data_IF_382634994564
#
_entry.id   IF_382634994564
#
_cell.length_a   1.000
_cell.length_b   1.000
_cell.length_c   1.000
_cell.angle_alpha   90.00
_cell.angle_beta   90.00
_cell.angle_gamma   90.00
#
_symmetry.space_group_name_H-M   'P 1'
#
loop_
_entity.id
_entity.type
_entity.pdbx_description
1 polymer ?
#
# COMPACT_ATOMS: atom_id res chain seq x y z
N UNK A 1 -3.41 16.04 -23.95
CA UNK A 1 -2.12 16.81 -23.42
C UNK A 1 -1.74 16.59 -22.13
N UNK A 2 -2.91 17.00 -21.22
CA UNK A 2 -2.54 16.56 -19.54
C UNK A 2 -2.08 14.83 -19.32
N UNK A 3 -2.40 14.12 -20.01
CA UNK A 3 -1.81 12.72 -19.91
C UNK A 3 -0.38 12.61 -19.74
N UNK A 4 0.09 13.34 -21.69
CA UNK A 4 1.32 13.28 -21.90
C UNK A 4 2.32 14.27 -20.29
N UNK A 5 1.91 15.74 -20.02
CA UNK A 5 2.40 15.68 -19.17
C UNK A 5 2.61 15.65 -17.79
N UNK A 6 1.17 14.66 -17.26
CA UNK A 6 1.58 13.71 -16.42
C UNK A 6 2.07 12.78 -16.36
N UNK A 7 2.69 11.80 -16.94
CA UNK A 7 3.38 10.40 -17.63
C UNK A 7 5.11 11.10 -17.33
N UNK A 8 5.27 12.41 -18.11
CA UNK A 8 6.27 13.16 -18.54
C UNK A 8 6.99 13.42 -17.07
N UNK A 9 5.92 14.32 -16.29
CA UNK A 9 5.82 14.48 -14.64
C UNK A 9 6.58 13.19 -13.86
N UNK A 10 5.66 12.62 -13.75
CA UNK A 10 5.80 11.42 -13.02
C UNK A 10 6.88 10.26 -13.67
N UNK A 11 7.70 10.49 -14.79
CA UNK A 11 8.67 10.00 -15.25
C UNK A 11 10.42 10.73 -15.06
N UNK A 12 9.97 11.69 -14.87
CA UNK A 12 11.07 12.75 -14.49
C UNK A 12 11.40 13.39 -12.94
N UNK A 13 10.06 12.56 -12.54
CA UNK A 13 9.93 13.21 -10.71
C UNK A 13 10.50 11.45 -10.16
N UNK A 14 10.64 11.00 -10.47
CA UNK A 14 10.74 9.07 -10.58
C UNK A 14 12.28 9.05 -10.89
N UNK A 15 12.60 9.58 -11.75
CA UNK A 15 14.29 9.72 -12.39
C UNK A 15 15.35 10.52 -11.34
N UNK A 16 14.62 11.54 -11.14
CA UNK A 16 15.21 12.44 -9.94
C UNK A 16 15.33 11.57 -8.28
N UNK A 17 14.13 11.40 -8.33
CA UNK A 17 13.98 10.19 -6.93
C UNK A 17 15.00 9.27 -7.10
N UNK A 18 15.16 8.10 -8.17
CA UNK A 18 15.57 7.25 -8.41
C UNK A 18 16.93 7.83 -8.19
N UNK A 19 17.94 8.90 -8.79
CA UNK A 19 19.53 9.31 -8.97
C UNK A 19 19.90 9.70 -7.44
N UNK A 20 18.54 10.69 -6.95
CA UNK A 20 18.92 10.44 -5.32
C UNK A 20 19.37 9.55 -4.28
N UNK A 21 18.11 8.24 -4.58
CA UNK A 21 18.23 7.21 -3.58
C UNK A 21 19.22 6.40 -4.11
N UNK A 22 20.06 6.57 -5.51
CA UNK A 22 21.14 5.72 -5.87
C UNK A 22 21.94 6.40 -5.30
N UNK A 23 22.85 7.83 -5.37
CA UNK A 23 23.39 8.31 -4.41
C UNK A 23 23.63 7.78 -3.15
N UNK A 24 22.17 8.04 -2.54
CA UNK A 24 22.53 8.13 -0.77
C UNK A 24 22.73 6.66 -0.59
N UNK A 25 22.55 5.32 -1.56
CA UNK A 25 22.97 4.38 -1.42
C UNK A 25 24.14 3.79 -1.82
N UNK A 26 25.10 4.50 -2.48
CA UNK A 26 26.36 4.65 -3.08
C UNK A 26 27.17 5.06 -1.65
N UNK A 27 26.40 6.58 -1.09
CA UNK A 27 27.09 6.63 0.33
C UNK A 27 26.92 6.08 1.28
N UNK A 28 26.20 5.35 1.45
CA UNK A 28 26.20 4.28 2.47
C UNK A 28 26.84 3.21 2.83
N UNK A 29 27.26 2.55 1.11
CA UNK A 29 27.74 1.52 1.22
C UNK A 29 29.35 1.80 1.12
N UNK A 30 29.44 3.42 0.75
CA UNK A 30 30.85 3.52 0.75
C UNK A 30 31.60 3.84 2.15
N UNK A 31 30.21 4.70 3.03
CA UNK A 31 31.03 4.68 4.87
C UNK A 31 30.87 3.60 5.25
N UNK A 32 30.37 2.53 5.01
CA UNK A 32 30.18 0.99 5.73
C UNK A 32 31.65 0.64 5.64
N UNK A 33 31.95 0.73 4.29
CA UNK A 33 33.98 0.06 3.72
C UNK A 33 34.45 1.01 4.31
N UNK A 34 34.75 2.37 4.43
CA UNK A 34 35.79 2.98 4.66
C UNK A 34 35.22 3.09 5.93
N UNK A 35 34.23 3.17 6.93
CA UNK A 35 34.22 3.25 7.96
C UNK A 35 34.91 2.39 9.12
N UNK A 36 35.74 1.60 9.43
CA UNK A 36 36.32 0.68 9.88
C UNK A 36 37.59 1.15 10.88
N UNK A 37 37.30 2.50 11.15
CA UNK A 37 38.28 3.37 11.77
C UNK A 37 37.33 3.98 13.15
N UNK A 38 37.27 3.61 14.42
CA UNK A 38 37.27 3.53 15.60
C UNK A 38 37.09 5.35 16.09
N UNK A 39 35.74 5.87 15.38
CA UNK A 39 35.31 6.41 16.81
C UNK A 39 33.82 6.83 16.58
N UNK A 40 33.24 6.62 18.05
CA UNK A 40 31.89 7.39 18.58
C UNK A 40 30.78 6.66 18.59
N UNK A 41 30.21 6.07 19.23
CA UNK A 41 29.10 5.35 19.85
C UNK A 41 27.52 6.03 19.79
N UNK A 42 28.13 7.52 20.11
CA UNK A 42 26.70 8.39 19.79
C UNK A 42 26.47 8.32 18.49
N UNK A 43 26.59 8.56 17.51
CA UNK A 43 26.36 8.69 16.24
C UNK A 43 25.71 7.50 15.30
N UNK A 44 26.05 6.52 15.81
CA UNK A 44 25.44 5.38 15.39
C UNK A 44 23.83 5.14 15.66
N UNK A 45 23.21 5.88 16.54
CA UNK A 45 21.79 5.70 16.34
C UNK A 45 21.17 7.06 15.54
N UNK A 46 22.03 8.15 15.24
CA UNK A 46 21.31 9.20 14.13
C UNK A 46 21.20 8.32 12.96
N UNK A 47 22.66 7.05 12.37
CA UNK A 47 22.29 6.83 11.13
C UNK A 47 21.36 5.56 11.23
N UNK A 48 21.30 5.09 12.25
CA UNK A 48 19.97 4.00 11.75
C UNK A 48 18.87 4.27 11.90
N UNK A 49 18.13 5.62 12.38
CA UNK A 49 17.05 6.37 12.09
C UNK A 49 16.99 6.66 10.75
N UNK A 50 18.20 7.06 10.23
CA UNK A 50 17.58 7.64 9.13
C UNK A 50 17.85 6.55 8.33
N UNK A 51 18.47 5.14 8.19
CA UNK A 51 18.68 3.78 7.45
C UNK A 51 16.92 3.03 7.51
N UNK A 52 16.08 3.45 8.63
CA UNK A 52 14.67 3.22 9.11
C UNK A 52 13.97 4.33 8.32
N UNK A 53 14.20 5.77 8.57
CA UNK A 53 13.14 6.32 7.39
C UNK A 53 13.35 6.14 6.24
N UNK A 54 14.40 5.89 5.44
CA UNK A 54 14.59 6.17 4.04
C UNK A 54 13.70 4.95 3.66
N UNK A 55 13.71 3.68 4.45
CA UNK A 55 13.43 2.48 3.76
C UNK A 55 11.55 2.75 4.04
N UNK A 56 11.36 3.15 4.92
CA UNK A 56 9.41 3.49 5.00
C UNK A 56 9.30 4.48 3.65
N UNK A 57 10.16 5.65 3.54
CA UNK A 57 9.33 6.33 2.56
C UNK A 57 9.25 5.63 1.42
N UNK A 58 10.47 4.58 0.73
CA UNK A 58 10.52 3.62 -0.20
C UNK A 58 9.40 2.60 -0.35
N UNK A 59 8.94 2.41 0.68
CA UNK A 59 7.61 1.51 0.58
C UNK A 59 6.36 2.45 0.22
N UNK A 60 6.08 3.64 1.10
CA UNK A 60 5.39 4.46 0.60
C UNK A 60 5.38 5.24 -0.66
N UNK A 61 6.65 5.23 -1.59
CA UNK A 61 6.46 5.95 -3.04
C UNK A 61 5.86 4.69 -3.63
N UNK A 62 6.78 3.19 -3.87
CA UNK A 62 6.03 2.36 -4.68
C UNK A 62 4.42 2.15 -4.25
N UNK A 63 3.49 2.14 -3.11
CA UNK A 63 2.00 2.54 -2.79
C UNK A 63 1.53 3.47 -4.01
N UNK A 64 2.19 4.71 -3.73
CA UNK A 64 1.43 6.03 -4.70
C UNK A 64 2.21 5.51 -6.21
N UNK A 65 3.14 5.19 -6.40
CA UNK A 65 3.37 4.86 -7.98
C UNK A 65 2.08 3.90 -8.94
N UNK A 66 2.02 2.97 -7.54
CA UNK A 66 1.09 2.06 -8.11
C UNK A 66 -0.45 2.93 -8.68
N UNK A 67 -0.70 3.06 -7.41
CA UNK A 67 -2.01 3.92 -7.44
C UNK A 67 -2.13 5.09 -8.44
N UNK A 68 -1.07 5.70 -8.98
CA UNK A 68 -0.68 6.73 -10.02
C UNK A 68 -0.90 5.93 -11.29
N UNK A 69 -0.32 5.08 -11.54
CA UNK A 69 -0.28 3.83 -12.68
C UNK A 69 -1.93 3.89 -12.59
N UNK A 70 -2.84 3.15 -12.13
CA UNK A 70 -3.54 2.79 -12.12
C UNK A 70 -4.97 3.99 -12.75
N UNK A 71 -4.60 4.97 -12.03
CA UNK A 71 -5.11 6.27 -12.61
C UNK A 71 -5.04 6.83 -14.07
N UNK A 72 -3.38 6.41 -13.95
CA UNK A 72 -3.53 6.61 -15.35
C UNK A 72 -4.09 5.32 -16.74
N UNK A 73 -4.52 4.40 -16.07
CA UNK A 73 -5.03 3.25 -16.93
C UNK A 73 -6.33 4.40 -17.23
N UNK A 74 -7.32 4.14 -16.65
CA UNK A 74 -8.49 4.91 -16.49
C UNK A 74 -8.65 6.22 -17.10
N UNK A 75 -8.03 6.93 -17.22
CA UNK A 75 -7.54 8.21 -18.13
C UNK A 75 -7.47 7.75 -19.29
N UNK A 76 -6.70 7.05 -19.62
CA UNK A 76 -6.08 6.70 -21.09
C UNK A 76 -7.64 5.60 -21.65
N UNK A 77 -8.37 5.04 -20.99
CA UNK A 77 -9.74 4.20 -21.05
C UNK A 77 -10.78 5.25 -21.56
N UNK A 78 -10.97 6.51 -20.64
CA UNK A 78 -11.67 8.03 -20.60
C UNK A 78 -11.37 8.19 -22.33
N UNK A 79 -9.93 8.72 -22.43
CA UNK A 79 -9.71 9.31 -23.51
C UNK A 79 -9.73 8.50 -24.88
N UNK A 80 -9.67 7.43 -24.90
CA UNK A 80 -10.02 6.20 -26.27
C UNK A 80 -11.39 6.46 -26.28
N UNK A 81 -11.95 6.11 -25.15
CA UNK A 81 -13.69 6.61 -25.53
C UNK A 81 -13.99 8.02 -26.35
N UNK A 82 -13.58 9.46 -26.04
CA UNK A 82 -13.98 10.62 -26.51
C UNK A 82 -13.08 9.95 -28.13
N UNK A 83 -11.79 9.45 -28.29
CA UNK A 83 -11.47 9.36 -29.21
C UNK A 83 -11.58 8.62 -30.54
N UNK A 84 -12.91 7.38 -29.99
CA UNK A 84 -13.83 6.96 -30.82
C UNK A 84 -15.11 7.88 -31.21
N UNK A 85 -15.36 8.08 -30.10
CA UNK A 85 -16.89 8.94 -30.48
C UNK A 85 -16.38 10.15 -31.42
N UNK A 86 -15.11 10.61 -31.06
CA UNK A 86 -14.91 11.64 -32.76
C UNK A 86 -14.43 10.96 -33.98
N UNK A 87 -14.25 10.22 -33.89
CA UNK A 87 -14.15 9.55 -35.42
C UNK A 87 -15.01 8.53 -35.95
N UNK A 88 -15.94 8.51 -34.94
CA UNK A 88 -17.76 7.94 -35.28
C UNK A 88 -17.06 5.80 -35.92
N UNK A 89 -16.41 5.92 -35.31
CA UNK A 89 -15.92 4.43 -35.41
C UNK A 89 -17.00 3.39 -34.46
N UNK A 90 -18.24 2.93 -35.15
CA UNK A 90 -19.05 2.18 -34.34
C UNK A 90 -18.32 0.74 -34.07
N UNK A 91 -18.00 0.18 -34.56
CA UNK A 91 -17.21 -1.44 -34.15
C UNK A 91 -16.13 -1.10 -33.57
N UNK A 92 -15.33 -0.43 -33.55
CA UNK A 92 -14.42 -0.09 -32.10
C UNK A 92 -15.03 0.43 -30.96
N UNK A 93 -15.87 0.98 -30.93
CA UNK A 93 -16.92 1.17 -29.83
C UNK A 93 -17.75 0.36 -28.82
N UNK A 94 -18.41 -0.48 -29.86
CA UNK A 94 -18.47 -2.15 -29.42
C UNK A 94 -17.64 -3.09 -28.84
N UNK A 95 -16.54 -3.24 -29.40
CA UNK A 95 -15.26 -3.91 -28.53
C UNK A 95 -14.58 -2.82 -27.24
N UNK A 96 -15.03 -1.86 -27.41
CA UNK A 96 -14.18 -0.87 -26.10
C UNK A 96 -15.51 -0.81 -24.84
N UNK A 97 -16.91 -0.82 -25.30
CA UNK A 97 -17.47 -1.31 -24.45
C UNK A 97 -17.59 -3.07 -23.62
N UNK A 98 -16.86 -3.47 -24.10
CA UNK A 98 -16.47 -5.32 -23.69
C UNK A 98 -15.47 -5.26 -22.42
N UNK A 99 -14.51 -3.89 -22.79
CA UNK A 99 -13.64 -3.96 -22.31
C UNK A 99 -13.68 -2.92 -20.82
N UNK A 100 -14.19 -2.48 -20.61
CA UNK A 100 -14.74 -1.17 -20.01
C UNK A 100 -14.58 -1.66 -18.48
N UNK A 101 -15.07 -2.87 -18.63
CA UNK A 101 -15.27 -3.60 -17.25
C UNK A 101 -13.82 -3.96 -16.88
N UNK A 102 -12.88 -4.10 -17.16
CA UNK A 102 -11.36 -4.50 -16.54
C UNK A 102 -10.74 -3.27 -16.17
N UNK A 103 -10.89 -2.15 -16.71
CA UNK A 103 -9.72 -0.76 -15.89
C UNK A 103 -10.89 -0.33 -14.64
N UNK A 104 -12.41 -0.72 -14.53
CA UNK A 104 -12.97 -0.36 -13.31
C UNK A 104 -12.34 -1.47 -12.30
N UNK A 105 -12.49 -2.55 -12.64
CA UNK A 105 -12.20 -3.37 -11.28
C UNK A 105 -10.33 -3.23 -11.37
N UNK A 106 -9.60 -2.96 -11.85
CA UNK A 106 -8.20 -2.84 -11.93
C UNK A 106 -8.39 -1.37 -10.74
N UNK A 107 -8.97 -0.17 -11.28
CA UNK A 107 -9.04 0.79 -10.18
C UNK A 107 -9.19 0.70 -8.88
N UNK A 108 -10.42 -0.07 -8.65
CA UNK A 108 -10.88 -0.81 -7.34
C UNK A 108 -10.27 -1.51 -6.81
N UNK A 109 -9.47 -2.71 -7.02
CA UNK A 109 -8.75 -3.99 -6.48
C UNK A 109 -7.85 -3.09 -6.42
N UNK A 110 -6.91 -2.33 -7.17
CA UNK A 110 -5.13 -2.05 -7.22
C UNK A 110 -4.83 -1.13 -6.10
N UNK A 111 -5.86 -0.41 -5.09
CA UNK A 111 -5.72 -0.22 -3.82
C UNK A 111 -5.26 -1.51 -3.24
N UNK A 112 -6.51 -2.29 -2.64
CA UNK A 112 -6.41 -3.41 -2.07
C UNK A 112 -5.60 -4.41 -1.92
N UNK A 113 -4.91 -4.14 -3.47
CA UNK A 113 -3.66 -5.73 -3.63
C UNK A 113 -2.86 -4.86 -3.55
N UNK A 114 -2.86 -3.55 -3.63
CA UNK A 114 -1.27 -2.52 -3.56
C UNK A 114 -1.11 -3.00 -2.16
N UNK A 115 -2.30 -2.62 -1.11
CA UNK A 115 -2.26 -3.07 0.20
C UNK A 115 -1.82 -4.12 1.10
N UNK A 116 -1.89 -5.30 0.07
CA UNK A 116 -1.91 -6.39 0.61
C UNK A 116 -0.37 -6.88 0.70
N UNK A 117 -0.53 -6.44 -0.99
CA UNK A 117 1.89 -6.58 -1.36
C UNK A 117 2.44 -5.73 -0.79
N UNK A 118 2.15 -4.32 -0.10
CA UNK A 118 3.51 -3.32 0.22
C UNK A 118 3.28 -3.37 2.27
N UNK A 119 2.03 -4.22 2.86
CA UNK A 119 2.06 -3.78 3.90
C UNK A 119 2.15 -5.42 5.04
N UNK A 120 3.55 -5.51 5.17
CA UNK A 120 3.71 -6.30 6.17
C UNK A 120 2.77 -6.53 7.12
N UNK A 121 2.46 -5.79 7.90
CA UNK A 121 1.41 -5.89 8.66
C UNK A 121 -0.06 -6.84 8.70
N UNK A 122 -0.32 -6.04 7.33
CA UNK A 122 -1.28 -6.72 6.51
C UNK A 122 -1.14 -8.80 6.55
N UNK A 123 -0.49 -8.97 6.08
CA UNK A 123 0.35 -9.84 5.19
C UNK A 123 0.16 -10.93 6.84
N UNK A 124 0.77 -10.02 7.99
CA UNK A 124 0.73 -10.98 9.08
C UNK A 124 -0.21 -11.11 9.83
N UNK A 125 -1.31 -10.34 9.67
CA UNK A 125 -2.68 -10.30 10.34
C UNK A 125 -3.63 -11.34 9.35
N UNK A 126 -2.97 -11.56 7.77
CA UNK A 126 -3.91 -12.29 7.19
C UNK A 126 -3.17 -13.83 7.11
N UNK A 127 -1.80 -14.35 7.65
CA UNK A 127 -1.54 -15.21 7.88
C UNK A 127 -1.72 -15.74 9.30
N UNK A 128 -1.39 -15.18 10.77
CA UNK A 128 -2.55 -14.59 11.42
C UNK A 128 -4.01 -15.74 11.61
N UNK A 129 -4.71 -15.02 10.90
CA UNK A 129 -6.30 -15.39 10.51
C UNK A 129 -6.55 -17.22 9.98
N UNK A 130 -5.01 -17.72 9.47
CA UNK A 130 -5.60 -19.01 8.79
C UNK A 130 -5.21 -20.32 9.66
N UNK A 131 -4.22 -20.09 10.91
CA UNK A 131 -3.74 -20.48 11.99
C UNK A 131 -5.15 -21.05 13.13
N UNK A 132 -6.04 -20.36 12.86
CA UNK A 132 -7.39 -20.48 13.91
C UNK A 132 -8.61 -21.19 13.13
N UNK A 133 -8.16 -21.66 11.67
CA UNK A 133 -9.06 -22.06 10.85
C UNK A 133 -9.34 -23.86 11.38
N UNK A 134 -8.16 -24.31 11.92
CA UNK A 134 -8.25 -25.86 12.33
C UNK A 134 -9.23 -26.51 12.93
N UNK A 135 -10.30 -27.33 12.42
CA UNK A 135 -11.18 -27.59 12.99
C UNK A 135 -10.70 -28.60 13.98
N UNK A 136 -10.67 -28.05 15.46
CA UNK A 136 -10.56 -28.74 16.76
C UNK A 136 -11.25 -30.17 16.61
N UNK A 137 -10.93 -31.44 16.13
CA UNK A 137 -11.13 -32.74 15.86
C UNK A 137 -11.88 -33.15 17.23
N UNK A 138 -13.40 -32.98 16.80
CA UNK A 138 -13.95 -33.73 18.03
C UNK A 138 -12.74 -35.46 18.59
N UNK A 139 -12.81 -34.77 19.93
CA UNK A 139 -11.67 -36.21 20.34
C UNK A 139 -12.12 -35.65 21.87
N UNK A 140 -13.17 -36.61 22.30
CA UNK A 140 -13.44 -37.60 23.49
C UNK A 140 -13.44 -36.69 24.94
N UNK A 141 -14.22 -36.55 26.07
CA UNK A 141 -14.85 -35.74 27.27
C UNK A 141 -13.59 -36.65 28.03
N UNK A 142 -12.81 -36.53 28.98
CA UNK A 142 -12.41 -36.83 29.84
C UNK A 142 -12.32 -35.87 31.01
N UNK A 143 -12.81 -35.67 31.88
CA UNK A 143 -12.89 -34.87 33.34
C UNK A 143 -12.26 -33.98 33.58
N UNK A 144 -12.98 -33.01 34.17
CA UNK A 144 -12.63 -32.46 35.31
C UNK A 144 -11.10 -32.19 36.29
N UNK A 145 -10.79 -31.09 36.56
CA UNK A 145 -10.65 -30.13 37.28
C UNK A 145 -11.18 -29.16 37.60
N UNK A 146 -11.68 -28.63 38.86
CA UNK A 146 -12.27 -27.21 39.34
C UNK A 146 -10.88 -26.26 39.99
N UNK A 147 -10.82 -25.38 39.93
CA UNK A 147 -10.57 -24.00 40.94
C UNK A 147 -10.68 -23.25 40.57
N UNK A 148 -11.02 -22.04 40.83
CA UNK A 148 -11.52 -20.27 40.89
C UNK A 148 -10.78 -19.45 40.74
N UNK A 149 -11.17 -18.07 39.89
CA UNK A 149 -11.68 -16.86 40.46
C UNK A 149 -10.79 -15.45 40.80
N UNK A 150 -10.34 -15.06 40.05
CA UNK A 150 -10.36 -13.17 40.26
C UNK A 150 -10.59 -12.81 38.62
N UNK A 151 -11.27 -12.17 39.00
CA UNK A 151 -11.18 -10.49 39.34
C UNK A 151 -10.85 -9.78 38.25
N UNK A 152 -11.15 -8.84 37.24
CA UNK A 152 -12.70 -8.29 37.29
C UNK A 152 -11.99 -6.67 36.96
N UNK A 153 -11.38 -5.95 36.13
CA UNK A 153 -11.42 -4.58 36.00
C UNK A 153 -12.02 -4.73 34.19
N UNK A 154 -13.35 -3.99 34.68
CA UNK A 154 -13.56 -3.39 33.32
C UNK A 154 -13.53 -1.95 32.85
N UNK A 155 -12.56 -1.71 32.08
CA UNK A 155 -12.58 -0.05 31.89
C UNK A 155 -13.19 -0.20 30.61
N UNK A 156 -14.48 0.84 31.14
CA UNK A 156 -15.54 1.26 29.62
C UNK A 156 -14.37 2.30 29.20
N UNK A 157 -14.81 2.02 27.61
CA UNK A 157 -14.17 3.28 26.49
C UNK A 157 -15.74 3.84 26.17
N UNK A 158 -15.63 5.61 26.27
CA UNK A 158 -16.42 6.33 25.58
C UNK A 158 -16.79 5.97 24.30
N UNK A 159 -18.38 5.48 24.09
CA UNK A 159 -18.51 5.76 22.21
C UNK A 159 -18.17 7.50 22.36
N UNK A 160 -17.49 7.72 21.31
CA UNK A 160 -17.91 8.89 20.39
C UNK A 160 -19.05 8.67 19.19
N UNK A 161 -20.20 9.44 19.89
CA UNK A 161 -21.31 9.21 18.62
C UNK A 161 -20.73 10.88 17.72
N UNK A 162 -20.45 10.61 16.39
CA UNK A 162 -20.31 11.16 15.29
C UNK A 162 -21.58 11.50 14.64
N UNK A 163 -22.84 12.19 14.73
CA UNK A 163 -23.72 12.41 13.85
C UNK A 163 -22.63 13.58 12.94
N UNK A 164 -23.06 12.90 11.41
CA UNK A 164 -23.60 13.44 10.68
C UNK A 164 -24.79 13.95 9.91
N UNK A 165 -25.11 14.72 10.51
CA UNK A 165 -26.12 15.92 9.75
C UNK A 165 -25.08 16.30 9.09
N UNK A 166 -25.82 17.23 7.76
CA UNK A 166 -26.07 18.15 6.79
C UNK A 166 -25.15 17.97 5.36
N UNK A 167 -26.03 17.55 4.36
CA UNK A 167 -27.17 18.55 4.05
C UNK A 167 -26.24 19.40 3.09
N UNK A 168 -26.49 19.29 1.90
CA UNK A 168 -26.87 20.66 0.77
C UNK A 168 -26.40 20.43 -0.63
N UNK A 169 -27.42 20.43 -1.08
CA UNK A 169 -27.34 20.41 -3.00
C UNK A 169 -26.56 19.81 -3.74
#
# INVERSE_FOLDING_TARGET
MFMVVSVVLTGLTSRQLYKIQLKVEVAMNLHDIFGNGRFNNNNNFETQTRKAIVAQQRKMFIIVAVCTFSHLIKAIHQFSWVFVAYFHLSELNAELQKTYVYPHYLATYSASVTLLIFSPRVRALLLSVKDVSEPSSIGTPTTTTSRPGRGGEEVEEPVVVMDSEGNEN
#
